data_IF_488546114751
#
_entry.id   IF_488546114751
#
_cell.length_a   1.000
_cell.length_b   1.000
_cell.length_c   1.000
_cell.angle_alpha   90.00
_cell.angle_beta   90.00
_cell.angle_gamma   90.00
#
_symmetry.space_group_name_H-M   'P 1'
#
loop_
_entity.id
_entity.type
_entity.pdbx_description
1 polymer ?
#
# COMPACT_ATOMS: atom_id res chain seq x y z
N UNK A 1 9.68 18.60 -16.21
CA UNK A 1 10.64 20.02 -18.02
C UNK A 1 9.40 19.96 -18.70
N UNK A 2 9.42 21.34 -18.58
CA UNK A 2 7.80 21.39 -19.70
C UNK A 2 8.54 21.03 -21.48
N UNK A 3 8.56 19.89 -21.75
CA UNK A 3 8.49 19.55 -23.15
C UNK A 3 7.76 20.44 -24.06
N UNK A 4 8.07 21.38 -24.94
CA UNK A 4 8.04 22.18 -25.80
C UNK A 4 7.25 21.26 -26.78
N UNK A 5 5.98 21.55 -27.31
CA UNK A 5 5.67 20.79 -28.74
C UNK A 5 6.19 21.22 -29.62
N UNK A 6 6.89 20.27 -30.59
CA UNK A 6 7.40 20.95 -32.01
C UNK A 6 6.52 21.64 -32.88
N UNK A 7 6.74 22.42 -32.68
CA UNK A 7 5.88 23.52 -34.00
C UNK A 7 6.21 22.96 -35.53
N UNK A 8 5.28 22.13 -36.05
CA UNK A 8 5.56 21.90 -37.61
C UNK A 8 4.69 23.54 -38.42
N UNK A 9 5.31 23.92 -38.94
CA UNK A 9 4.57 24.91 -39.84
C UNK A 9 3.97 24.30 -41.23
N UNK A 10 2.64 25.03 -41.77
CA UNK A 10 2.39 25.08 -42.99
C UNK A 10 2.89 24.98 -44.16
N UNK A 11 2.63 23.83 -45.27
CA UNK A 11 3.60 24.01 -46.49
C UNK A 11 3.27 24.80 -46.85
N UNK A 12 3.89 25.61 -47.88
CA UNK A 12 3.11 26.99 -49.24
C UNK A 12 2.49 25.92 -50.23
N UNK A 13 1.12 26.85 -50.56
CA UNK A 13 0.52 26.13 -51.99
C UNK A 13 1.55 25.69 -52.88
N UNK A 14 0.93 24.14 -52.59
CA UNK A 14 2.01 23.69 -54.23
C UNK A 14 1.75 23.91 -55.07
N UNK A 15 2.61 23.58 -56.61
CA UNK A 15 2.59 24.65 -57.61
C UNK A 15 1.58 24.20 -58.40
N UNK A 16 0.55 24.74 -59.11
CA UNK A 16 -0.58 24.14 -59.99
C UNK A 16 -0.30 24.11 -61.65
N UNK A 17 -0.96 23.19 -62.00
CA UNK A 17 -0.29 22.94 -63.54
C UNK A 17 -1.43 24.50 -64.58
N UNK A 18 -2.41 24.66 -63.93
CA UNK A 18 -2.98 25.90 -64.61
C UNK A 18 -2.39 27.72 -64.04
N UNK A 19 -1.25 27.57 -63.17
CA UNK A 19 -0.27 28.62 -63.37
C UNK A 19 0.05 29.47 -64.48
N UNK A 20 0.27 30.58 -64.56
CA UNK A 20 1.08 31.13 -65.99
C UNK A 20 2.80 30.73 -65.80
N UNK A 21 3.39 30.61 -66.75
CA UNK A 21 4.61 30.20 -67.38
C UNK A 21 5.49 30.72 -66.60
N UNK A 22 5.00 32.73 -66.54
CA UNK A 22 5.99 33.05 -65.46
C UNK A 22 5.85 33.11 -63.87
N UNK A 23 4.69 32.68 -63.55
CA UNK A 23 4.55 32.57 -61.60
C UNK A 23 4.97 30.98 -61.67
N UNK A 24 4.79 29.50 -62.14
CA UNK A 24 4.87 28.73 -61.87
C UNK A 24 5.97 28.36 -61.67
N UNK A 25 7.15 28.82 -61.84
CA UNK A 25 9.04 28.36 -61.38
C UNK A 25 9.09 29.20 -59.99
N UNK A 26 8.67 30.32 -60.48
CA UNK A 26 8.45 31.02 -58.58
C UNK A 26 7.86 30.37 -57.52
N UNK A 27 6.82 30.05 -57.63
CA UNK A 27 5.64 29.12 -56.61
C UNK A 27 6.57 27.60 -56.99
N UNK A 28 7.42 26.59 -57.46
CA UNK A 28 7.58 25.79 -57.33
C UNK A 28 9.15 25.52 -56.67
N UNK A 29 9.61 26.70 -56.79
CA UNK A 29 11.24 26.86 -56.31
C UNK A 29 11.07 27.44 -54.88
N UNK A 30 9.69 27.65 -54.37
CA UNK A 30 9.34 28.38 -53.11
C UNK A 30 8.73 26.70 -52.68
N UNK A 31 7.97 26.45 -52.99
CA UNK A 31 7.96 25.17 -52.52
C UNK A 31 8.76 23.79 -52.00
N UNK A 32 9.58 23.94 -53.16
CA UNK A 32 10.79 23.11 -53.36
C UNK A 32 12.06 23.09 -52.02
N UNK A 33 11.85 24.60 -52.16
CA UNK A 33 12.80 24.72 -50.72
C UNK A 33 11.85 24.62 -49.31
N UNK A 34 10.75 25.55 -49.24
CA UNK A 34 10.25 24.69 -48.39
C UNK A 34 9.90 23.08 -47.33
N UNK A 35 10.18 22.50 -48.53
CA UNK A 35 9.88 20.15 -48.34
C UNK A 35 11.04 20.41 -47.18
N UNK A 36 12.38 20.14 -47.75
CA UNK A 36 13.00 19.75 -46.54
C UNK A 36 13.50 20.20 -45.32
N UNK A 37 12.87 21.78 -44.88
CA UNK A 37 12.99 22.27 -43.58
C UNK A 37 11.47 21.66 -42.86
N UNK A 38 10.27 21.47 -43.82
CA UNK A 38 9.12 20.91 -43.38
C UNK A 38 9.16 19.17 -42.85
N UNK A 39 10.08 18.63 -43.46
CA UNK A 39 10.01 16.99 -43.61
C UNK A 39 11.33 17.40 -41.83
N UNK A 40 12.47 17.64 -41.52
CA UNK A 40 13.00 17.83 -40.62
C UNK A 40 11.96 17.88 -39.48
N UNK A 41 11.13 18.94 -39.41
CA UNK A 41 10.28 19.47 -38.34
C UNK A 41 9.31 18.11 -38.30
N UNK A 42 8.65 17.52 -38.99
CA UNK A 42 7.53 16.68 -39.19
C UNK A 42 8.26 15.33 -38.03
N UNK A 43 9.57 14.90 -38.73
CA UNK A 43 10.23 14.40 -37.89
C UNK A 43 10.46 14.42 -36.33
N UNK A 44 11.46 15.73 -36.44
CA UNK A 44 11.12 16.43 -34.73
C UNK A 44 10.06 15.71 -33.95
N UNK A 45 8.43 16.17 -34.43
CA UNK A 45 7.43 16.36 -33.75
C UNK A 45 7.21 14.51 -33.84
N UNK A 46 7.37 13.38 -34.63
CA UNK A 46 7.39 12.44 -34.44
C UNK A 46 8.46 12.09 -33.58
N UNK A 47 9.54 12.16 -33.29
CA UNK A 47 10.62 11.55 -32.18
C UNK A 47 9.86 12.54 -30.44
N UNK A 48 9.63 13.64 -31.04
CA UNK A 48 9.00 13.78 -29.89
C UNK A 48 7.40 13.16 -29.12
N UNK A 49 6.61 13.35 -30.24
CA UNK A 49 5.02 11.54 -30.00
C UNK A 49 5.83 10.42 -29.16
N UNK A 50 7.32 9.83 -29.83
CA UNK A 50 7.36 8.43 -29.26
C UNK A 50 8.15 9.12 -27.55
N UNK A 51 8.81 9.94 -27.38
CA UNK A 51 9.23 10.36 -26.11
C UNK A 51 8.06 10.28 -25.08
N UNK A 52 6.85 10.97 -25.88
CA UNK A 52 5.76 11.12 -24.82
C UNK A 52 5.07 9.96 -24.49
N UNK A 53 5.23 8.90 -25.51
CA UNK A 53 4.41 7.59 -25.43
C UNK A 53 5.26 6.59 -24.59
N UNK A 54 6.27 6.94 -24.64
CA UNK A 54 7.59 5.87 -23.35
C UNK A 54 7.39 6.55 -22.29
N UNK A 55 7.08 7.83 -21.82
CA UNK A 55 6.95 8.24 -20.55
C UNK A 55 5.78 8.04 -19.92
N UNK A 56 4.59 7.75 -20.87
CA UNK A 56 2.87 7.38 -20.38
C UNK A 56 3.43 5.83 -20.00
N UNK A 57 4.06 5.11 -21.15
CA UNK A 57 4.61 3.73 -20.77
C UNK A 57 5.15 3.45 -19.50
N UNK A 58 5.95 3.95 -18.88
CA UNK A 58 6.80 4.60 -17.27
C UNK A 58 6.19 4.62 -16.13
N UNK A 59 5.43 5.60 -16.80
CA UNK A 59 4.36 5.89 -15.78
C UNK A 59 3.40 5.19 -15.20
N UNK A 60 2.52 4.50 -15.77
CA UNK A 60 1.56 3.15 -16.11
C UNK A 60 2.16 2.35 -15.19
N UNK A 61 3.81 1.68 -15.65
CA UNK A 61 4.25 0.44 -15.09
C UNK A 61 5.00 1.30 -13.51
N UNK A 62 5.07 2.30 -13.20
CA UNK A 62 5.25 2.83 -11.74
C UNK A 62 4.14 2.47 -11.14
N UNK A 63 2.95 2.92 -11.35
CA UNK A 63 1.25 2.89 -10.88
C UNK A 63 1.35 1.65 -10.73
N UNK A 64 1.33 0.61 -11.28
CA UNK A 64 0.96 -0.42 -11.58
C UNK A 64 1.77 -1.31 -10.44
N UNK A 65 3.40 -0.91 -10.15
CA UNK A 65 4.14 -1.13 -8.90
C UNK A 65 3.68 -0.67 -7.51
N UNK A 66 3.26 0.58 -7.47
CA UNK A 66 2.57 1.19 -6.60
C UNK A 66 1.37 0.69 -6.15
N UNK A 67 0.40 0.18 -7.00
CA UNK A 67 -0.72 -0.70 -6.43
C UNK A 67 -0.75 -1.72 -5.44
N UNK A 68 0.63 -2.96 -6.53
CA UNK A 68 0.76 -4.06 -5.95
C UNK A 68 1.30 -3.34 -4.69
N UNK A 69 2.48 -2.61 -4.26
CA UNK A 69 3.25 -2.98 -2.78
C UNK A 69 1.84 -2.02 -1.88
N UNK A 70 0.73 -1.44 -2.14
CA UNK A 70 -0.05 -1.10 -2.06
C UNK A 70 -1.12 -1.86 -1.26
N UNK A 71 -1.19 -3.04 -2.08
CA UNK A 71 -1.64 -4.19 -1.74
C UNK A 71 -1.22 -5.05 -0.81
N UNK A 72 0.20 -5.51 -0.97
CA UNK A 72 0.89 -6.26 -0.18
C UNK A 72 0.87 -5.59 1.21
N UNK A 73 0.83 -4.58 0.88
CA UNK A 73 0.85 -3.67 2.66
C UNK A 73 -0.25 -4.13 3.50
N UNK A 74 -1.54 -4.17 2.67
CA UNK A 74 -2.80 -4.42 3.08
C UNK A 74 -2.75 -5.81 3.58
N UNK A 75 -2.13 -6.51 2.59
CA UNK A 75 -2.16 -7.71 3.33
C UNK A 75 -1.86 -8.18 4.53
N UNK A 76 -0.50 -7.55 4.33
CA UNK A 76 0.55 -7.14 5.79
C UNK A 76 -0.04 -7.38 7.19
N UNK A 77 -0.73 -5.56 7.11
CA UNK A 77 -1.68 -4.82 7.90
C UNK A 77 -2.85 -5.88 8.43
N UNK A 78 -3.28 -6.97 7.49
CA UNK A 78 -4.58 -7.86 7.97
C UNK A 78 -4.29 -9.11 8.81
N UNK A 79 -2.95 -9.86 8.47
CA UNK A 79 -2.28 -10.72 9.14
C UNK A 79 -1.46 -10.28 10.39
N UNK A 80 -1.52 -8.90 10.97
CA UNK A 80 -1.15 -8.34 11.61
C UNK A 80 -2.22 -8.13 12.94
N UNK A 81 -2.83 -7.78 12.26
CA UNK A 81 -4.63 -7.73 12.99
C UNK A 81 -5.24 -8.98 13.45
N UNK A 82 -4.65 -10.26 12.50
CA UNK A 82 -5.28 -11.19 13.24
C UNK A 82 -4.48 -11.99 14.03
N UNK A 83 -2.94 -11.74 14.11
CA UNK A 83 -2.23 -11.81 15.07
C UNK A 83 -2.65 -11.18 16.29
N UNK A 84 -2.64 -10.35 16.63
CA UNK A 84 -2.95 -9.03 17.39
C UNK A 84 -4.81 -9.69 18.11
N UNK A 85 -5.95 -9.91 17.43
CA UNK A 85 -6.36 -10.84 17.99
C UNK A 85 -6.53 -12.25 18.14
N UNK A 86 -5.70 -13.04 17.82
CA UNK A 86 -5.33 -14.02 18.47
C UNK A 86 -4.56 -14.11 19.87
N UNK A 87 -3.41 -13.14 19.86
CA UNK A 87 -3.15 -12.94 21.50
C UNK A 87 -4.11 -12.20 21.92
N UNK A 88 -4.72 -11.48 21.96
CA UNK A 88 -6.07 -10.75 22.83
C UNK A 88 -6.83 -11.87 23.66
N UNK A 89 -7.40 -13.05 22.80
CA UNK A 89 -7.64 -14.23 23.12
C UNK A 89 -7.32 -14.90 24.03
N UNK A 90 -5.85 -15.45 23.76
CA UNK A 90 -4.74 -16.01 24.78
C UNK A 90 -4.80 -15.10 25.82
N UNK A 91 -5.05 -13.66 26.03
CA UNK A 91 -4.86 -13.07 27.50
C UNK A 91 -6.36 -13.05 28.06
N UNK A 92 -7.25 -13.75 27.36
CA UNK A 92 -8.23 -13.51 27.89
C UNK A 92 -8.98 -14.89 28.54
N UNK A 93 -8.07 -15.29 27.86
CA UNK A 93 -8.01 -17.15 29.05
C UNK A 93 -7.22 -17.42 29.56
N UNK A 94 -6.39 -16.46 29.91
CA UNK A 94 -4.92 -16.27 30.67
C UNK A 94 -5.76 -16.01 32.10
N UNK A 95 -6.43 -14.66 31.87
CA UNK A 95 -6.99 -13.85 32.78
C UNK A 95 -8.08 -14.75 33.83
N UNK A 96 -8.81 -15.71 33.00
CA UNK A 96 -9.99 -16.77 33.06
C UNK A 96 -9.47 -18.25 33.88
N UNK A 97 -8.18 -18.24 34.00
CA UNK A 97 -7.49 -19.21 34.51
C UNK A 97 -7.20 -18.94 35.55
N UNK A 98 -6.52 -18.10 35.68
CA UNK A 98 -5.57 -17.08 37.11
C UNK A 98 -6.96 -17.12 37.90
N UNK A 99 -8.03 -16.03 37.66
CA UNK A 99 -9.29 -16.59 38.46
C UNK A 99 -9.52 -17.67 39.11
N UNK A 100 -9.63 -19.06 38.13
CA UNK A 100 -9.91 -19.98 38.70
C UNK A 100 -8.82 -20.51 39.81
N UNK A 101 -7.41 -20.49 39.45
CA UNK A 101 -6.52 -20.42 40.38
C UNK A 101 -6.67 -19.98 41.98
N UNK A 102 -6.67 -18.59 41.88
CA UNK A 102 -7.50 -17.43 42.59
C UNK A 102 -8.46 -18.21 43.91
N UNK A 103 -9.68 -18.48 43.37
CA UNK A 103 -10.09 -19.52 43.78
C UNK A 103 -10.44 -20.69 44.53
N UNK A 104 -9.57 -21.27 43.69
CA UNK A 104 -9.22 -22.26 44.17
C UNK A 104 -8.51 -22.25 45.77
N UNK A 105 -6.74 -21.56 45.32
CA UNK A 105 -6.25 -21.00 46.82
C UNK A 105 -7.15 -20.34 47.90
N UNK A 106 -8.29 -19.59 47.62
CA UNK A 106 -9.10 -18.75 48.50
C UNK A 106 -10.02 -20.30 49.20
N UNK A 107 -10.48 -21.11 48.38
CA UNK A 107 -11.17 -22.37 48.85
C UNK A 107 -10.36 -23.22 49.87
N UNK A 108 -8.89 -23.14 49.62
CA UNK A 108 -7.99 -24.06 50.04
C UNK A 108 -7.32 -23.16 51.76
N UNK A 109 -7.74 -22.11 51.81
CA UNK A 109 -6.84 -21.18 52.66
C UNK A 109 -8.27 -21.53 53.68
N UNK A 110 -9.38 -21.56 53.34
CA UNK A 110 -10.44 -21.32 53.93
C UNK A 110 -10.47 -22.95 54.98
N UNK A 111 -10.46 -24.12 53.80
CA UNK A 111 -10.23 -25.44 54.36
C UNK A 111 -9.16 -25.49 55.51
N UNK A 112 -8.14 -24.83 55.32
CA UNK A 112 -6.81 -24.81 56.27
C UNK A 112 -7.34 -24.32 57.27
N UNK A 113 -8.09 -23.05 57.85
CA UNK A 113 -8.18 -22.64 58.60
C UNK A 113 -9.45 -22.86 59.14
N UNK A 114 -10.48 -23.70 59.28
CA UNK A 114 -11.16 -24.83 59.18
C UNK A 114 -10.29 -26.35 59.90
N UNK A 115 -9.79 -26.68 59.43
CA UNK A 115 -8.66 -27.84 59.77
C UNK A 115 -8.12 -27.05 61.48
N UNK A 116 -7.18 -25.94 61.12
CA UNK A 116 -6.56 -25.64 62.36
C UNK A 116 -7.28 -24.85 63.72
N UNK A 117 -8.51 -24.39 63.09
CA UNK A 117 -9.49 -24.32 64.22
C UNK A 117 -10.45 -25.47 64.90
N UNK A 118 -10.60 -26.85 63.83
CA UNK A 118 -10.77 -28.25 64.41
C UNK A 118 -9.75 -29.02 65.68
N UNK A 119 -8.33 -28.88 64.98
CA UNK A 119 -7.27 -29.04 66.01
C UNK A 119 -6.87 -28.27 67.35
N UNK A 120 -7.70 -26.93 67.60
CA UNK A 120 -7.42 -26.02 68.30
C UNK A 120 -8.32 -26.45 69.92
N UNK A 121 -9.80 -27.12 68.92
CA UNK A 121 -10.68 -27.55 69.58
C UNK A 121 -10.60 -28.80 70.21
N UNK A 122 -9.96 -29.33 69.45
CA UNK A 122 -9.27 -30.92 70.39
C UNK A 122 -8.27 -31.06 71.37
N UNK A 123 -7.49 -30.24 70.75
CA UNK A 123 -6.70 -29.81 72.13
C UNK A 123 -7.05 -29.80 72.91
N UNK A 124 -8.02 -28.34 72.88
CA UNK A 124 -8.41 -27.42 74.71
C UNK A 124 -9.56 -29.05 75.01
N UNK A 125 -10.06 -29.86 74.32
CA UNK A 125 -10.97 -30.90 75.05
C UNK A 125 -10.13 -31.79 75.65
N UNK A 126 -9.02 -32.00 75.04
CA UNK A 126 -8.05 -33.24 75.71
C UNK A 126 -7.28 -32.31 76.87
N UNK A 127 -7.00 -31.15 76.87
CA UNK A 127 -6.09 -30.35 78.09
C UNK A 127 -7.25 -30.23 79.52
N UNK A 128 -8.97 -30.43 78.77
CA UNK A 128 -9.77 -30.38 79.80
C UNK A 128 -10.02 -31.35 80.50
N UNK A 129 -9.89 -32.41 79.18
CA UNK A 129 -9.82 -34.08 80.57
C UNK A 129 -9.41 -34.78 80.83
N UNK A 130 -8.12 -33.89 81.14
CA UNK A 130 -6.56 -34.41 81.87
C UNK A 130 -6.52 -33.59 82.76
N UNK A 131 -7.16 -32.96 83.03
CA UNK A 131 -6.96 -32.30 84.37
C UNK A 131 -8.39 -32.15 85.57
N UNK A 132 -9.04 -33.20 85.09
CA UNK A 132 -10.01 -34.19 86.12
C UNK A 132 -9.69 -35.59 86.74
#
# INVERSE_FOLDING_TARGET
MTTVVPNVPELPPAPQRQMSSSTYPVVADTWAAAINPWTLKVNLFGAWVGEQVDAIAMSKQAAQQAAAAAADSAAAANSSKNAAAQQAGLVVDQVALAATQAANAAASATAAEAASGSIGNLALLHAVALSF
#
